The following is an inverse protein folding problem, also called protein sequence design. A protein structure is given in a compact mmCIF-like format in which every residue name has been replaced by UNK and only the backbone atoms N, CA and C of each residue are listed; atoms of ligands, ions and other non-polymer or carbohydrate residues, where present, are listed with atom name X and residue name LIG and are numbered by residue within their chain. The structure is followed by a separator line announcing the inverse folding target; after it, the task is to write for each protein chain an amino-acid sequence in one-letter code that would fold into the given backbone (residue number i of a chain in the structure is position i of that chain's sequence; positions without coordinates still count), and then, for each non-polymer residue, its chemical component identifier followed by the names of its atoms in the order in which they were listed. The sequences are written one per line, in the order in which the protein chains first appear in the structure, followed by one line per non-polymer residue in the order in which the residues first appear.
data_IF_159986881230
#
_entry.id   IF_159986881230
#
_cell.length_a   1.000
_cell.length_b   1.000
_cell.length_c   1.000
_cell.angle_alpha   90.00
_cell.angle_beta   90.00
_cell.angle_gamma   90.00
#
_symmetry.space_group_name_H-M   'P 1'
#
loop_
_entity.id
_entity.type
_entity.pdbx_description
1 polymer ?
#
# COMPACT_ATOMS: atom_id res chain seq x y z
N UNK A 1 -16.01 11.97 -20.88
CA UNK A 1 -15.21 11.08 -19.73
C UNK A 1 -15.98 10.33 -19.37
N UNK A 2 -16.07 8.63 -19.39
CA UNK A 2 -16.84 7.59 -18.29
C UNK A 2 -16.75 7.85 -16.99
N UNK A 3 -17.47 7.45 -16.23
CA UNK A 3 -17.10 7.82 -14.83
C UNK A 3 -15.72 6.64 -14.64
N UNK A 4 -16.03 5.20 -15.02
CA UNK A 4 -14.65 4.38 -14.55
C UNK A 4 -13.07 5.03 -15.16
N UNK A 5 -13.15 5.69 -16.07
CA UNK A 5 -11.93 6.47 -16.30
C UNK A 5 -11.26 7.40 -15.64
N UNK A 6 -12.78 8.41 -14.75
CA UNK A 6 -11.95 9.09 -13.63
C UNK A 6 -11.75 8.34 -12.58
N UNK A 7 -12.29 7.50 -11.81
CA UNK A 7 -12.11 6.52 -10.64
C UNK A 7 -10.82 6.00 -10.87
N UNK A 8 -10.57 5.43 -12.16
CA UNK A 8 -8.83 5.20 -12.63
C UNK A 8 -7.85 6.35 -12.44
N UNK A 9 -8.22 7.38 -12.70
CA UNK A 9 -6.80 8.32 -12.39
C UNK A 9 -7.06 8.56 -10.77
N UNK A 10 -8.45 8.87 -9.93
CA UNK A 10 -8.13 9.41 -9.06
C UNK A 10 -7.26 7.85 -8.06
N UNK A 11 -7.68 6.44 -8.26
CA UNK A 11 -7.16 5.41 -7.49
C UNK A 11 -5.66 5.83 -7.60
N UNK A 12 -5.14 5.86 -9.08
CA UNK A 12 -3.44 6.26 -9.94
C UNK A 12 -3.04 6.93 -8.33
N UNK A 13 -4.05 8.42 -8.21
CA UNK A 13 -3.44 9.46 -7.79
C UNK A 13 -3.53 9.08 -6.35
N UNK A 14 -3.71 8.36 -5.81
CA UNK A 14 -3.88 8.14 -3.97
C UNK A 14 -2.85 6.91 -4.26
N UNK A 15 -2.60 6.07 -5.14
CA UNK A 15 -1.70 4.82 -4.91
C UNK A 15 -0.71 5.93 -4.92
N UNK A 16 -0.04 6.99 -5.67
CA UNK A 16 0.93 7.66 -6.01
C UNK A 16 1.20 8.15 -4.08
N UNK A 17 -0.27 8.97 -3.43
CA UNK A 17 0.06 9.73 -2.67
C UNK A 17 0.44 8.77 -1.43
N UNK A 18 0.23 7.69 -1.15
CA UNK A 18 0.00 6.19 -0.03
C UNK A 18 1.41 5.66 -0.40
N UNK A 19 2.31 5.71 -1.94
CA UNK A 19 3.71 5.31 -2.13
C UNK A 19 4.68 6.68 -1.67
N UNK A 20 4.45 7.61 -1.75
CA UNK A 20 5.32 8.95 -0.91
C UNK A 20 5.20 8.99 0.59
N UNK A 21 4.24 8.10 0.92
CA UNK A 21 3.91 8.33 2.40
C UNK A 21 4.65 7.03 3.21
N UNK A 22 4.88 5.60 1.96
CA UNK A 22 5.87 4.65 2.37
C UNK A 22 7.73 5.34 2.26
N UNK A 23 7.50 5.89 1.73
CA UNK A 23 8.97 6.75 1.31
C UNK A 23 9.49 7.80 2.33
N UNK A 24 8.25 8.48 2.68
CA UNK A 24 8.90 9.43 4.07
C UNK A 24 8.97 8.95 4.93
N UNK A 25 8.48 7.48 5.03
CA UNK A 25 8.34 6.51 6.60
C UNK A 25 9.32 5.43 6.51
N UNK A 26 10.07 5.18 5.35
CA UNK A 26 11.16 4.24 5.54
C UNK A 26 11.97 3.95 6.63
N UNK A 27 12.24 5.02 7.80
CA UNK A 27 12.77 4.43 8.87
C UNK A 27 11.82 3.65 9.31
N UNK A 28 10.51 3.99 9.90
CA UNK A 28 9.60 3.86 10.81
C UNK A 28 9.26 1.86 10.09
N UNK A 29 9.06 1.79 8.50
CA UNK A 29 9.30 0.69 8.17
C UNK A 29 10.21 -0.62 8.06
N UNK A 30 11.75 0.08 8.35
CA UNK A 30 12.51 -0.63 8.92
C UNK A 30 12.77 -1.29 10.18
N UNK A 31 12.02 0.11 11.04
CA UNK A 31 12.13 -0.67 12.52
C UNK A 31 10.70 -1.40 12.84
N UNK A 32 9.93 -1.60 12.10
CA UNK A 32 8.77 -2.60 11.79
C UNK A 32 9.20 -3.94 11.45
N UNK A 33 10.01 -3.85 10.77
CA UNK A 33 10.94 -5.35 10.03
C UNK A 33 11.94 -5.67 11.21
N UNK A 34 12.92 -4.92 11.88
CA UNK A 34 13.91 -5.14 12.53
C UNK A 34 12.93 -5.69 13.78
N UNK A 35 11.97 -4.88 14.32
CA UNK A 35 11.10 -5.16 15.51
C UNK A 35 10.47 -6.60 15.26
N UNK A 36 9.88 -6.97 14.34
CA UNK A 36 9.47 -8.16 13.69
C UNK A 36 10.45 -9.15 14.42
N UNK A 37 11.64 -9.25 14.11
CA UNK A 37 12.64 -10.12 13.88
C UNK A 37 13.51 -10.06 15.49
N UNK A 38 13.25 -9.01 16.05
CA UNK A 38 13.96 -9.00 17.49
C UNK A 38 12.47 -10.13 18.34
N UNK A 39 11.03 -9.92 17.91
CA UNK A 39 10.20 -10.94 18.69
C UNK A 39 10.86 -11.91 19.29
N UNK A 40 11.24 -12.91 18.05
CA UNK A 40 12.18 -14.29 17.89
C UNK A 40 13.46 -14.41 18.97
N UNK A 41 13.92 -13.04 19.81
CA UNK A 41 15.06 -13.10 20.72
C UNK A 41 14.56 -13.17 21.87
N UNK A 42 13.40 -13.57 22.09
CA UNK A 42 13.03 -13.65 23.72
C UNK A 42 13.08 -12.11 24.45
N UNK A 43 13.81 -11.19 24.10
CA UNK A 43 13.51 -10.09 24.79
C UNK A 43 12.60 -9.21 25.15
N UNK A 44 11.78 -9.61 24.97
CA UNK A 44 10.70 -8.97 24.60
C UNK A 44 9.30 -8.92 25.19
N UNK A 45 8.64 -8.18 26.36
CA UNK A 45 7.28 -8.46 26.93
C UNK A 45 6.23 -8.49 26.12
N UNK A 46 4.97 -8.97 26.33
CA UNK A 46 3.92 -9.49 25.83
C UNK A 46 3.36 -8.39 25.45
N UNK A 47 3.07 -6.82 25.99
CA UNK A 47 2.85 -5.77 25.36
C UNK A 47 3.39 -5.01 23.93
N UNK A 48 4.30 -5.29 23.96
CA UNK A 48 5.68 -4.65 23.20
C UNK A 48 5.46 -5.64 21.86
N UNK A 49 5.33 -6.74 21.96
CA UNK A 49 5.00 -7.95 21.00
C UNK A 49 4.13 -7.72 19.98
N UNK A 50 2.97 -6.98 20.94
CA UNK A 50 1.28 -6.66 20.58
C UNK A 50 1.46 -5.32 19.68
N UNK A 51 2.44 -4.25 20.02
CA UNK A 51 2.73 -3.26 19.44
C UNK A 51 3.87 -3.74 17.90
N UNK A 52 4.29 -4.19 18.24
CA UNK A 52 5.39 -4.45 17.20
C UNK A 52 4.46 -5.39 16.21
N UNK A 53 3.95 -5.99 16.46
CA UNK A 53 3.18 -7.17 15.44
C UNK A 53 2.31 -5.97 14.84
N UNK A 54 1.18 -5.07 15.52
CA UNK A 54 0.44 -4.17 14.96
C UNK A 54 0.46 -3.35 13.91
N UNK A 55 2.17 -2.64 14.12
CA UNK A 55 2.68 -1.68 13.19
C UNK A 55 3.55 -2.99 12.05
N UNK A 56 3.57 -4.02 12.71
CA UNK A 56 4.06 -4.88 10.56
C UNK A 56 2.68 -4.75 10.38
N UNK A 57 1.78 -5.42 10.90
CA UNK A 57 0.37 -5.61 10.32
C UNK A 57 -0.14 -4.89 9.49
N UNK A 58 0.01 -3.33 10.11
CA UNK A 58 0.28 -2.05 9.21
C UNK A 58 0.59 -1.69 7.81
N UNK A 59 1.48 -2.18 8.30
CA UNK A 59 3.03 -1.89 6.82
C UNK A 59 2.26 -2.91 5.88
N UNK A 60 1.85 -4.25 5.92
CA UNK A 60 1.56 -5.39 5.36
C UNK A 60 -0.03 -4.55 4.44
N UNK A 61 -0.46 -4.56 5.56
CA UNK A 61 -1.85 -3.73 4.42
C UNK A 61 -1.91 -2.77 3.88
N UNK A 62 -0.82 -1.18 4.46
CA UNK A 62 -0.95 -0.53 3.31
C UNK A 62 -0.26 -0.69 2.02
N UNK A 63 1.14 -1.61 1.98
CA UNK A 63 1.68 -2.30 0.96
C UNK A 63 0.24 -2.26 0.56
N UNK A 64 -0.82 -3.36 0.92
CA UNK A 64 -1.74 -4.20 -0.26
C UNK A 64 -2.60 -3.08 -0.51
N UNK A 65 -3.05 -2.05 0.25
CA UNK A 65 -3.99 -1.37 -0.40
C UNK A 65 -3.05 -0.35 -1.71
N UNK A 66 -1.73 0.06 -1.31
CA UNK A 66 -1.12 0.42 -2.27
C UNK A 66 -1.05 -0.05 -4.01
N UNK A 67 -0.73 -1.21 -3.43
CA UNK A 67 -0.59 -2.71 -5.04
C UNK A 67 -2.32 -1.97 -5.56
N UNK A 68 -2.96 -2.90 -4.63
CA UNK A 68 -4.48 -2.88 -4.98
C UNK A 68 -4.83 -1.66 -6.05
N UNK A 69 -4.99 -0.57 -5.33
CA UNK A 69 -4.95 0.81 -5.89
C UNK A 69 -4.48 0.78 -7.14
N UNK A 70 -2.96 0.61 -7.16
CA UNK A 70 -2.70 0.28 -8.36
C UNK A 70 -2.76 -0.21 -9.36
N UNK A 71 -2.89 -1.29 -9.08
CA UNK A 71 -3.31 -2.28 -10.60
C UNK A 71 -4.95 -2.37 -11.03
N UNK A 72 -5.98 -1.81 -9.76
CA UNK A 72 -7.32 -1.48 -10.39
C UNK A 72 -7.29 -0.17 -10.82
N UNK A 73 -6.60 1.14 -10.86
CA UNK A 73 -6.36 2.32 -11.57
C UNK A 73 -5.30 1.53 -12.72
N UNK A 74 -4.65 1.21 -12.96
CA UNK A 74 -4.00 1.17 -14.31
C UNK A 74 -5.11 -0.01 -15.28
N UNK A 75 -5.77 -1.23 -14.59
CA UNK A 75 -6.36 -1.65 -14.96
C UNK A 75 -7.48 -0.80 -16.03
N UNK A 76 -8.12 -0.40 -14.97
CA UNK A 76 -9.59 0.10 -15.46
C UNK A 76 -8.98 1.73 -16.86
N UNK A 77 -7.93 2.52 -16.42
CA UNK A 77 -7.72 2.91 -17.69
C UNK A 77 -6.72 2.51 -18.97
N UNK A 78 -6.03 1.33 -18.88
CA UNK A 78 -6.44 0.38 -20.07
C UNK A 78 -7.18 0.22 -20.82
N UNK A 79 -8.66 -0.42 -20.34
CA UNK A 79 -9.53 -0.82 -20.78
C UNK A 79 -10.08 -0.05 -21.07
N UNK A 80 -10.09 1.71 -20.95
CA UNK A 80 -11.15 2.52 -21.68
C UNK A 80 -10.27 2.79 -22.97
N UNK A 81 -9.05 3.11 -22.51
CA UNK A 81 -8.60 3.42 -23.61
C UNK A 81 -8.37 2.48 -25.20
N UNK A 82 -8.66 1.40 -24.84
CA UNK A 82 -8.74 0.39 -25.89
C UNK A 82 -10.35 0.32 -26.53
N UNK A 83 -11.34 1.08 -25.71
CA UNK A 83 -12.22 1.13 -26.38
C UNK A 83 -12.74 2.09 -27.19
N UNK A 84 -12.19 3.25 -27.09
CA UNK A 84 -11.94 3.93 -27.69
C UNK A 84 -11.06 4.29 -28.85
N UNK A 85 -10.40 3.31 -29.31
CA UNK A 85 -9.80 2.87 -30.52
C UNK A 85 -10.74 1.95 -31.51
N UNK A 86 -11.54 1.03 -30.96
CA UNK A 86 -12.57 0.64 -31.45
C UNK A 86 -13.41 0.78 -32.20
N UNK A 87 -14.20 2.31 -31.48
CA UNK A 87 -15.36 2.75 -32.40
C UNK A 87 -14.83 3.95 -33.01
#
# INVERSE_FOLDING_TARGET
MTTKKIFGYIFIVLAFILTLAIVGQLPQLFAAIFGFFKIFTGKFDTYQIGLVTGNFAYWIFHFSVTIALWIYGSRWIKKQQNKTTIE
#
